data_IF_324136710071
#
_entry.id   IF_324136710071
#
_cell.length_a   1.000
_cell.length_b   1.000
_cell.length_c   1.000
_cell.angle_alpha   90.00
_cell.angle_beta   90.00
_cell.angle_gamma   90.00
#
_symmetry.space_group_name_H-M   'P 1'
#
loop_
_entity.id
_entity.type
_entity.pdbx_description
1 polymer ?
#
# COMPACT_ATOMS: atom_id res chain seq x y z
N UNK A 1 -11.26 -14.58 -14.98
CA UNK A 1 -11.17 -15.06 -13.20
C UNK A 1 -10.85 -16.27 -13.15
N UNK A 2 -9.92 -16.75 -13.31
CA UNK A 2 -9.48 -18.33 -13.16
C UNK A 2 -9.20 -18.65 -11.71
N UNK A 3 -8.45 -17.64 -10.70
CA UNK A 3 -7.70 -17.92 -9.49
C UNK A 3 -8.30 -17.24 -8.46
N UNK A 4 -9.72 -17.86 -8.26
CA UNK A 4 -10.36 -17.37 -6.86
C UNK A 4 -11.20 -18.36 -6.69
N UNK A 5 -11.25 -18.59 -5.61
CA UNK A 5 -11.75 -20.04 -5.00
C UNK A 5 -13.44 -19.43 -4.57
N UNK A 6 -14.28 -19.81 -4.98
CA UNK A 6 -15.69 -19.77 -4.92
C UNK A 6 -16.36 -20.48 -3.56
N UNK A 7 -16.97 -19.88 -2.36
CA UNK A 7 -17.30 -19.98 -1.00
C UNK A 7 -18.71 -20.04 -1.24
N UNK A 8 -19.92 -21.32 -0.96
CA UNK A 8 -20.94 -21.20 -0.52
C UNK A 8 -21.55 -21.13 0.82
N UNK A 9 -22.34 -19.68 0.99
CA UNK A 9 -22.77 -19.70 2.65
C UNK A 9 -24.00 -20.59 2.43
N UNK A 10 -24.80 -21.30 3.33
CA UNK A 10 -25.27 -22.45 3.48
C UNK A 10 -25.93 -21.94 5.09
N UNK A 11 -27.08 -21.54 5.08
CA UNK A 11 -28.08 -21.15 6.16
C UNK A 11 -28.83 -21.84 6.27
N UNK A 12 -29.13 -22.90 7.38
CA UNK A 12 -29.76 -23.70 7.81
C UNK A 12 -30.17 -23.71 9.12
N UNK A 13 -31.70 -23.73 9.10
CA UNK A 13 -32.64 -23.22 10.68
C UNK A 13 -32.54 -24.78 10.90
N UNK A 14 -32.53 -24.60 12.82
CA UNK A 14 -32.73 -25.63 13.37
C UNK A 14 -31.66 -27.40 13.00
N UNK A 15 -30.46 -26.48 12.95
CA UNK A 15 -29.78 -27.55 12.41
C UNK A 15 -29.45 -29.09 13.57
N UNK A 16 -29.73 -28.53 14.79
CA UNK A 16 -29.87 -29.10 16.26
C UNK A 16 -31.36 -30.44 16.36
N UNK A 17 -31.74 -29.99 14.97
CA UNK A 17 -33.37 -30.73 14.59
C UNK A 17 -33.54 -31.85 14.04
N UNK A 18 -32.57 -31.83 12.50
CA UNK A 18 -31.90 -32.25 11.86
C UNK A 18 -31.84 -33.56 12.37
N UNK A 19 -32.10 -35.05 12.47
CA UNK A 19 -31.43 -35.97 12.07
C UNK A 19 -31.29 -36.45 11.08
N UNK A 20 -31.51 -36.01 9.57
CA UNK A 20 -30.87 -36.21 8.68
C UNK A 20 -30.21 -35.14 7.57
N UNK A 21 -29.67 -34.19 8.67
CA UNK A 21 -28.69 -32.96 8.33
C UNK A 21 -27.47 -33.62 7.92
N UNK A 22 -26.78 -33.87 6.94
CA UNK A 22 -25.75 -34.34 6.58
C UNK A 22 -24.44 -33.50 6.74
N UNK A 23 -24.42 -32.97 7.85
CA UNK A 23 -23.26 -31.98 8.76
C UNK A 23 -22.20 -33.01 8.66
N UNK A 24 -21.27 -33.14 8.63
CA UNK A 24 -19.70 -33.63 9.19
C UNK A 24 -19.94 -32.76 10.69
N UNK A 25 -19.51 -33.71 11.72
CA UNK A 25 -19.62 -33.63 13.06
C UNK A 25 -18.39 -32.33 13.00
N UNK A 26 -18.40 -31.58 13.73
CA UNK A 26 -17.57 -30.72 14.60
C UNK A 26 -16.28 -31.57 14.70
N UNK A 27 -14.90 -31.41 14.14
CA UNK A 27 -13.98 -31.80 14.48
C UNK A 27 -12.96 -31.33 14.94
N UNK A 28 -13.11 -29.84 15.14
CA UNK A 28 -12.51 -29.14 16.07
C UNK A 28 -13.27 -28.10 16.05
N UNK A 29 -13.46 -27.61 17.39
CA UNK A 29 -14.36 -26.80 18.03
C UNK A 29 -13.09 -25.71 18.36
N UNK A 30 -13.55 -24.45 18.22
CA UNK A 30 -13.30 -22.72 18.66
C UNK A 30 -13.34 -22.01 19.55
N UNK A 31 -12.79 -21.63 20.17
CA UNK A 31 -13.79 -20.68 21.04
C UNK A 31 -13.40 -19.23 21.22
N UNK A 32 -12.75 -18.56 20.06
CA UNK A 32 -12.76 -17.19 19.31
C UNK A 32 -13.50 -17.11 18.13
N UNK A 33 -14.11 -16.15 17.80
CA UNK A 33 -14.37 -15.85 16.34
C UNK A 33 -13.47 -16.24 15.26
N UNK A 34 -14.21 -16.33 13.76
CA UNK A 34 -13.04 -16.49 12.81
C UNK A 34 -13.06 -15.32 12.05
N UNK A 35 -12.43 -14.94 10.97
CA UNK A 35 -12.31 -14.08 9.73
C UNK A 35 -12.00 -14.74 8.73
N UNK A 36 -12.51 -15.20 8.07
CA UNK A 36 -12.63 -15.55 6.23
C UNK A 36 -11.94 -14.38 5.65
N UNK A 37 -10.78 -14.74 4.83
CA UNK A 37 -10.22 -13.56 3.77
C UNK A 37 -9.56 -14.42 2.57
N UNK A 38 -9.46 -13.95 1.56
CA UNK A 38 -8.68 -14.30 0.40
C UNK A 38 -7.54 -13.34 0.26
N UNK A 39 -6.55 -14.34 0.12
CA UNK A 39 -5.13 -13.99 -0.57
C UNK A 39 -4.89 -14.08 -2.00
N UNK A 40 -6.07 -13.94 -2.55
CA UNK A 40 -6.23 -13.66 -4.55
C UNK A 40 -5.53 -13.08 -4.88
N UNK A 41 -5.55 -12.52 -6.16
CA UNK A 41 -6.16 -11.36 -6.82
C UNK A 41 -4.72 -10.68 -7.01
N UNK A 42 -4.74 -9.30 -7.01
CA UNK A 42 -3.50 -8.19 -6.76
C UNK A 42 -2.81 -8.67 -5.85
N UNK A 43 -3.03 -9.33 -4.59
CA UNK A 43 -2.21 -9.56 -3.39
C UNK A 43 -0.70 -9.37 -3.62
N UNK A 44 0.06 -9.62 -4.21
CA UNK A 44 1.46 -8.98 -4.31
C UNK A 44 1.54 -7.98 -4.57
N UNK A 45 1.07 -7.02 -5.15
CA UNK A 45 0.73 -5.92 -5.99
C UNK A 45 0.85 -5.14 -4.16
N UNK A 46 2.21 -4.19 -3.55
CA UNK A 46 2.02 -3.62 -2.09
C UNK A 46 0.71 -2.81 -2.43
N UNK A 47 0.08 -1.82 -3.65
CA UNK A 47 -0.80 -1.09 -3.04
C UNK A 47 -2.25 -1.72 -3.02
N UNK A 48 -2.35 -2.71 -3.25
CA UNK A 48 -3.32 -3.53 -3.62
C UNK A 48 -3.30 -4.47 -2.18
N UNK A 49 -1.92 -5.20 -1.57
CA UNK A 49 -1.79 -5.70 -0.60
C UNK A 49 -2.74 -5.09 1.06
N UNK A 50 -2.21 -3.41 0.55
CA UNK A 50 -1.96 -2.61 1.84
C UNK A 50 -3.88 -2.25 1.60
N UNK A 51 -4.42 -2.01 0.31
CA UNK A 51 -5.72 -1.22 0.25
C UNK A 51 -6.60 -2.31 0.28
N UNK A 52 -6.42 -3.31 -0.44
CA UNK A 52 -7.66 -4.25 -0.13
C UNK A 52 -7.70 -5.48 0.98
N UNK A 53 -6.23 -5.54 1.35
CA UNK A 53 -6.12 -6.92 2.58
C UNK A 53 -5.73 -5.81 4.20
N UNK A 54 -5.01 -5.45 3.92
CA UNK A 54 -4.06 -5.09 5.21
C UNK A 54 -5.02 -4.11 5.82
N UNK A 55 -5.17 -3.17 5.66
CA UNK A 55 -6.11 -2.04 6.09
C UNK A 55 -7.28 -2.81 6.23
N UNK A 56 -8.24 -2.95 5.45
CA UNK A 56 -9.43 -4.29 5.59
C UNK A 56 -9.59 -5.05 6.80
N UNK A 57 -8.01 -5.88 6.79
CA UNK A 57 -7.80 -7.01 8.18
C UNK A 57 -8.09 -6.08 9.50
N UNK A 58 -6.73 -5.12 9.42
CA UNK A 58 -6.81 -4.31 10.62
C UNK A 58 -8.20 -3.84 10.93
N UNK A 59 -9.23 -3.09 10.44
CA UNK A 59 -9.96 -2.44 10.53
C UNK A 59 -11.00 -3.74 11.36
N UNK A 60 -11.18 -4.63 10.89
CA UNK A 60 -12.07 -6.25 11.08
C UNK A 60 -11.68 -7.01 12.15
N UNK A 61 -10.50 -7.07 12.49
CA UNK A 61 -9.50 -7.94 13.55
C UNK A 61 -9.19 -6.74 14.46
N UNK A 62 -8.86 -5.88 14.68
CA UNK A 62 -8.07 -5.04 16.13
C UNK A 62 -9.24 -4.89 17.11
N UNK A 63 -10.66 -5.09 16.85
CA UNK A 63 -11.31 -5.22 17.99
C UNK A 63 -11.42 -6.47 19.07
N UNK A 64 -10.82 -7.71 18.07
CA UNK A 64 -10.26 -9.23 19.43
C UNK A 64 -8.87 -8.83 19.85
N UNK A 65 -8.46 -8.23 19.78
CA UNK A 65 -7.09 -8.01 20.76
C UNK A 65 -6.27 -8.72 20.39
N UNK A 66 -6.00 -9.54 19.99
CA UNK A 66 -5.53 -11.14 19.27
C UNK A 66 -6.32 -12.75 19.14
N UNK A 67 -7.53 -12.66 20.18
CA UNK A 67 -8.19 -13.29 20.02
C UNK A 67 -9.36 -13.24 18.95
N UNK A 68 -8.54 -13.91 17.88
CA UNK A 68 -9.77 -14.18 16.64
C UNK A 68 -8.67 -15.20 15.84
N UNK A 69 -8.89 -15.93 15.60
CA UNK A 69 -8.61 -17.05 14.23
C UNK A 69 -9.06 -16.59 12.85
N UNK A 70 -7.79 -16.68 12.07
CA UNK A 70 -7.67 -16.56 10.30
C UNK A 70 -8.04 -17.56 10.00
N UNK A 71 -8.83 -18.19 9.19
CA UNK A 71 -9.30 -18.84 7.47
C UNK A 71 -8.74 -17.90 6.44
N UNK A 72 -8.20 -18.72 5.89
CA UNK A 72 -7.50 -18.07 4.85
C UNK A 72 -7.65 -19.37 3.06
N UNK A 73 -8.44 -18.00 2.54
CA UNK A 73 -8.22 -18.92 1.28
C UNK A 73 -7.27 -18.42 -0.03
N UNK A 74 -7.24 -19.12 -1.09
CA UNK A 74 -6.35 -18.79 -2.20
C UNK A 74 -5.03 -18.54 -1.34
N UNK A 75 -4.22 -19.36 -0.97
CA UNK A 75 -3.26 -19.44 0.16
C UNK A 75 -2.12 -19.02 -0.89
N UNK A 76 -1.14 -17.74 -0.12
CA UNK A 76 -0.25 -17.02 -1.16
C UNK A 76 1.22 -16.97 0.10
N UNK A 77 1.73 -17.78 0.24
CA UNK A 77 2.78 -18.08 1.03
C UNK A 77 3.93 -16.87 0.94
N UNK A 78 4.28 -16.44 0.21
CA UNK A 78 5.35 -15.11 -0.01
C UNK A 78 4.36 -13.79 0.17
N UNK A 79 3.27 -14.11 0.12
CA UNK A 79 2.41 -12.56 1.10
C UNK A 79 2.71 -13.15 2.30
N UNK A 80 2.32 -14.12 3.31
CA UNK A 80 1.96 -14.46 4.49
C UNK A 80 3.56 -14.34 4.63
N UNK A 81 4.08 -14.67 4.53
CA UNK A 81 5.85 -14.21 4.75
C UNK A 81 6.31 -13.17 5.19
N UNK A 82 5.83 -12.27 3.93
CA UNK A 82 5.73 -11.00 3.78
C UNK A 82 5.74 -9.95 5.01
N UNK A 83 3.94 -10.42 5.11
CA UNK A 83 3.11 -9.94 6.38
C UNK A 83 3.63 -10.46 7.53
N UNK A 84 3.85 -11.37 8.28
CA UNK A 84 3.87 -12.17 9.19
C UNK A 84 3.84 -11.33 10.37
N UNK A 85 4.64 -10.25 10.81
CA UNK A 85 4.92 -9.42 11.49
C UNK A 85 3.24 -8.84 11.92
N UNK A 86 2.59 -8.61 11.26
CA UNK A 86 1.02 -8.03 11.03
C UNK A 86 0.04 -8.96 11.64
N UNK A 87 0.56 -9.89 10.71
CA UNK A 87 -0.49 -10.77 11.09
C UNK A 87 -0.83 -11.74 12.71
N UNK A 88 1.01 -11.70 12.90
CA UNK A 88 1.30 -12.74 14.04
C UNK A 88 0.39 -10.82 15.31
N UNK A 89 0.27 -9.53 15.05
CA UNK A 89 0.17 -8.21 15.87
C UNK A 89 -1.30 -8.74 15.71
N UNK A 90 -2.28 -9.33 14.94
CA UNK A 90 -3.16 -9.54 14.84
C UNK A 90 -4.29 -10.51 15.52
N UNK A 91 -3.33 -11.56 15.12
CA UNK A 91 -4.02 -12.58 15.60
C UNK A 91 -3.00 -13.18 16.12
N UNK A 92 -3.17 -14.39 18.04
CA UNK A 92 -2.61 -15.01 18.91
C UNK A 92 -2.74 -16.45 18.42
N UNK A 93 -2.95 -16.64 17.06
CA UNK A 93 -3.25 -18.15 16.14
C UNK A 93 -2.69 -17.95 14.89
N UNK A 94 -2.23 -19.41 15.01
CA UNK A 94 -1.53 -19.76 13.78
C UNK A 94 -2.75 -19.87 12.42
N UNK A 95 -2.16 -18.97 11.29
CA UNK A 95 -3.42 -19.09 10.32
C UNK A 95 -3.66 -20.78 10.25
N UNK A 96 -5.50 -20.71 9.92
CA UNK A 96 -5.49 -22.22 9.23
C UNK A 96 -5.99 -21.86 7.72
N UNK A 97 -5.66 -22.48 6.73
CA UNK A 97 -5.54 -22.60 5.22
C UNK A 97 -6.60 -23.46 4.95
N UNK A 98 -8.35 -22.97 4.90
CA UNK A 98 -9.37 -23.56 4.69
C UNK A 98 -9.10 -24.39 3.05
N UNK A 99 -8.40 -23.94 2.41
CA UNK A 99 -8.31 -24.56 1.08
C UNK A 99 -7.44 -25.66 0.69
N UNK A 100 -6.55 -26.24 1.95
CA UNK A 100 -5.61 -27.18 1.61
C UNK A 100 -6.02 -28.19 2.75
N UNK A 101 -7.06 -28.15 3.74
CA UNK A 101 -7.96 -29.38 4.94
C UNK A 101 -9.48 -29.68 4.39
N UNK A 102 -9.47 -30.53 4.58
CA UNK A 102 -11.10 -31.19 4.80
C UNK A 102 -11.89 -31.51 6.52
N UNK A 103 -11.01 -30.80 6.94
CA UNK A 103 -11.79 -30.80 8.88
C UNK A 103 -12.85 -29.54 8.46
N UNK A 104 -13.51 -30.25 9.72
CA UNK A 104 -14.67 -29.41 10.07
C UNK A 104 -14.94 -28.22 11.02
N UNK A 105 -14.49 -27.66 10.97
CA UNK A 105 -14.19 -26.79 12.26
C UNK A 105 -15.14 -25.95 11.93
N UNK A 106 -15.54 -25.77 13.74
CA UNK A 106 -17.01 -24.69 14.13
C UNK A 106 -16.59 -24.03 15.01
N UNK A 107 -17.30 -22.59 15.30
CA UNK A 107 -16.86 -21.56 15.44
C UNK A 107 -18.17 -21.03 16.13
N UNK A 108 -18.24 -20.15 17.06
CA UNK A 108 -19.90 -19.34 17.39
C UNK A 108 -19.97 -18.26 16.63
N UNK A 109 -19.01 -17.78 16.10
CA UNK A 109 -19.02 -16.99 15.00
C UNK A 109 -17.63 -16.44 14.10
N UNK A 110 -18.34 -16.05 12.93
CA UNK A 110 -17.94 -16.35 11.59
C UNK A 110 -17.92 -15.02 11.15
N UNK A 111 -16.91 -14.25 10.52
CA UNK A 111 -16.80 -12.97 9.67
C UNK A 111 -16.18 -13.13 8.72
N UNK A 112 -17.20 -13.19 7.23
CA UNK A 112 -16.79 -13.73 6.23
C UNK A 112 -16.43 -12.43 5.08
N UNK A 113 -15.51 -12.37 4.79
CA UNK A 113 -14.65 -11.36 4.15
C UNK A 113 -14.28 -10.30 5.20
N UNK A 114 -13.66 -9.06 4.08
CA UNK A 114 -13.53 -8.11 4.96
C UNK A 114 -13.78 -6.55 5.13
N UNK A 115 -13.21 -5.72 5.67
CA UNK A 115 -14.57 -4.62 5.68
C UNK A 115 -13.75 -2.95 4.94
N UNK A 116 -13.89 -3.02 3.43
CA UNK A 116 -13.36 -2.03 2.43
C UNK A 116 -14.67 -1.01 3.04
N UNK A 117 -13.92 0.19 2.39
CA UNK A 117 -14.96 0.85 2.66
C UNK A 117 -15.83 1.15 0.87
N UNK A 118 -17.21 1.38 1.24
CA UNK A 118 -18.21 1.38 0.27
C UNK A 118 -18.12 2.41 -0.68
N UNK A 119 -17.46 3.75 -0.66
CA UNK A 119 -16.72 4.19 -2.25
C UNK A 119 -15.86 3.80 -2.70
N UNK A 120 -15.77 3.79 -4.31
CA UNK A 120 -14.99 3.18 -4.88
C UNK A 120 -14.00 3.54 -4.79
N UNK A 121 -13.81 5.31 -4.85
CA UNK A 121 -12.58 6.08 -4.93
C UNK A 121 -11.96 6.23 -3.26
N UNK A 122 -12.37 5.65 -2.43
CA UNK A 122 -11.21 5.93 -1.20
C UNK A 122 -10.57 4.90 -0.81
N UNK A 123 -9.46 4.62 -1.44
CA UNK A 123 -8.33 3.85 -1.45
C UNK A 123 -7.16 4.09 -0.28
N UNK A 124 -6.86 3.07 0.55
CA UNK A 124 -5.54 3.06 1.36
C UNK A 124 -5.83 3.72 2.11
N UNK A 125 -7.29 4.15 2.63
CA UNK A 125 -7.98 4.85 3.78
C UNK A 125 -8.75 4.41 4.94
N UNK A 126 -8.99 4.84 6.20
CA UNK A 126 -9.72 4.33 7.07
C UNK A 126 -10.75 5.29 7.44
N UNK A 127 -12.47 5.31 6.93
CA UNK A 127 -12.95 6.29 7.68
C UNK A 127 -13.71 6.15 8.98
N UNK A 128 -13.55 6.88 9.40
CA UNK A 128 -14.20 6.71 10.78
C UNK A 128 -15.55 6.85 11.07
N UNK A 129 -16.36 7.29 9.92
CA UNK A 129 -17.99 7.12 10.18
C UNK A 129 -18.37 5.56 9.60
N UNK A 130 -17.42 4.49 9.59
CA UNK A 130 -17.87 3.11 9.39
C UNK A 130 -16.66 2.46 9.91
N UNK A 131 -15.60 2.69 10.74
CA UNK A 131 -14.98 2.13 11.45
C UNK A 131 -14.51 2.98 12.83
N UNK A 132 -14.19 2.20 13.69
CA UNK A 132 -13.91 3.06 14.97
C UNK A 132 -12.46 3.13 15.21
N UNK A 133 -11.79 2.78 14.25
CA UNK A 133 -10.24 3.20 14.22
C UNK A 133 -10.02 4.47 12.90
N UNK A 134 -8.93 4.86 12.82
CA UNK A 134 -8.25 6.11 12.22
C UNK A 134 -7.14 5.25 11.30
N UNK A 135 -6.62 6.11 10.12
CA UNK A 135 -5.17 6.12 9.89
C UNK A 135 -4.38 6.33 10.72
N UNK A 136 -4.72 7.24 11.46
CA UNK A 136 -3.67 7.08 12.63
C UNK A 136 -3.01 5.67 13.63
N UNK A 137 -4.61 5.45 13.93
CA UNK A 137 -4.39 3.93 14.97
C UNK A 137 -3.55 2.68 14.15
N UNK A 138 -3.60 2.99 12.70
CA UNK A 138 -3.20 1.82 12.03
C UNK A 138 -2.12 2.23 11.61
N UNK A 139 -1.30 3.31 11.45
CA UNK A 139 0.18 3.32 11.47
C UNK A 139 0.64 3.19 12.94
N UNK A 140 -0.31 3.80 13.87
CA UNK A 140 0.28 3.37 15.41
C UNK A 140 0.81 1.87 15.45
N UNK A 141 -0.12 0.80 15.17
CA UNK A 141 -0.22 -0.73 14.88
C UNK A 141 0.96 -0.57 14.33
N UNK A 142 0.94 -0.06 12.98
CA UNK A 142 2.58 -1.05 11.91
C UNK A 142 3.62 -0.79 12.54
N UNK A 143 3.79 0.93 13.76
CA UNK A 143 4.92 0.81 14.44
C UNK A 143 5.14 0.18 15.21
N UNK A 144 3.97 -0.39 16.20
CA UNK A 144 4.46 -1.11 17.46
C UNK A 144 4.81 -2.60 16.55
N UNK A 145 4.12 -2.94 15.62
CA UNK A 145 4.11 -4.28 14.81
C UNK A 145 5.52 -4.51 14.33
N UNK A 146 6.03 -3.49 14.17
CA UNK A 146 7.81 -3.16 13.35
C UNK A 146 8.56 -2.41 14.27
N UNK A 147 8.57 -2.78 15.60
CA UNK A 147 8.88 -1.74 16.43
C UNK A 147 10.06 -0.50 15.78
N UNK A 148 8.86 0.40 15.04
CA UNK A 148 9.78 1.45 14.49
C UNK A 148 9.81 3.15 15.19
N UNK A 149 10.54 3.02 15.39
CA UNK A 149 11.47 3.99 16.19
C UNK A 149 10.71 5.75 16.40
N UNK A 150 10.85 5.91 14.89
CA UNK A 150 9.96 7.65 14.94
C UNK A 150 8.58 7.23 14.73
N UNK A 151 7.79 8.13 15.45
CA UNK A 151 6.13 8.55 15.72
C UNK A 151 6.33 10.07 14.93
N UNK A 152 7.44 10.94 14.37
CA UNK A 152 6.57 12.34 14.36
C UNK A 152 8.62 12.51 13.37
N UNK A 153 8.15 13.59 12.75
CA UNK A 153 10.05 14.15 12.29
C UNK A 153 10.21 15.33 13.36
N UNK A 154 11.41 15.10 13.05
CA UNK A 154 12.14 15.42 14.42
C UNK A 154 13.83 16.24 13.85
N UNK A 155 13.49 16.97 13.57
CA UNK A 155 14.95 18.00 12.95
C UNK A 155 16.23 18.71 13.81
N UNK A 156 15.44 19.04 14.97
CA UNK A 156 16.34 19.44 16.11
C UNK A 156 17.72 18.81 16.21
N UNK A 157 17.81 17.21 16.12
CA UNK A 157 19.52 17.26 16.49
C UNK A 157 20.20 16.13 14.83
N UNK A 158 19.18 16.78 13.53
CA UNK A 158 19.89 16.09 12.72
C UNK A 158 19.43 16.63 11.70
N UNK A 159 20.19 16.38 10.47
CA UNK A 159 19.94 16.86 8.77
C UNK A 159 18.80 16.12 8.59
N UNK A 160 17.26 16.54 8.00
CA UNK A 160 16.36 15.73 7.29
C UNK A 160 16.76 14.89 6.08
N UNK A 161 16.51 13.83 6.16
CA UNK A 161 16.79 12.87 5.53
C UNK A 161 15.42 12.54 4.35
N UNK A 162 16.13 12.31 3.15
CA UNK A 162 15.37 11.85 1.55
C UNK A 162 15.54 10.47 1.34
N UNK A 163 14.56 9.72 0.98
CA UNK A 163 14.34 8.46 0.62
C UNK A 163 14.66 8.49 -0.68
N UNK A 164 14.99 8.13 -1.76
CA UNK A 164 14.76 8.16 -3.09
C UNK A 164 14.03 6.52 -3.30
N UNK A 165 12.92 6.02 -3.94
CA UNK A 165 12.36 5.29 -4.23
C UNK A 165 12.80 4.23 -5.27
N UNK A 166 14.00 3.65 -5.73
CA UNK A 166 14.53 3.02 -6.96
C UNK A 166 13.69 1.59 -7.11
N UNK A 167 14.02 1.44 -8.33
CA UNK A 167 13.08 0.59 -9.24
C UNK A 167 13.82 -0.11 -10.42
N UNK A 168 13.96 -1.51 -10.53
CA UNK A 168 14.51 -1.92 -11.60
C UNK A 168 13.94 -1.59 -12.89
N UNK A 169 12.54 -2.11 -12.55
CA UNK A 169 11.91 -2.27 -13.99
C UNK A 169 11.48 -1.48 -14.29
N UNK A 170 9.48 -1.01 -14.54
CA UNK A 170 8.93 0.26 -14.93
C UNK A 170 8.79 1.10 -13.84
N UNK A 171 8.98 2.27 -14.10
CA UNK A 171 8.67 3.09 -13.42
C UNK A 171 9.33 3.61 -12.47
N UNK A 172 11.31 3.56 -12.89
CA UNK A 172 12.46 3.59 -12.62
C UNK A 172 12.89 5.14 -13.06
N UNK A 173 13.36 5.63 -12.31
CA UNK A 173 14.42 6.72 -12.39
C UNK A 173 15.71 6.42 -13.16
N UNK A 174 16.39 7.29 -14.72
CA UNK A 174 17.34 6.98 -14.98
C UNK A 174 18.14 7.64 -14.50
N UNK A 175 18.16 8.86 -14.06
CA UNK A 175 19.19 9.37 -13.78
C UNK A 175 18.93 9.70 -11.79
N UNK A 176 18.73 8.44 -11.59
CA UNK A 176 18.54 8.34 -10.00
C UNK A 176 20.15 9.05 -9.13
N UNK A 177 21.40 9.19 -9.80
CA UNK A 177 22.18 10.07 -9.18
C UNK A 177 22.27 11.31 -9.04
N UNK A 178 21.87 11.88 -10.44
CA UNK A 178 21.82 13.65 -10.56
C UNK A 178 20.57 14.04 -9.45
N UNK A 179 19.42 13.33 -9.25
CA UNK A 179 18.65 13.17 -8.49
C UNK A 179 18.86 13.68 -6.95
N UNK A 180 19.94 12.73 -6.84
CA UNK A 180 20.56 12.32 -5.40
C UNK A 180 21.61 13.80 -4.61
N UNK A 181 22.50 14.04 -5.87
CA UNK A 181 23.44 15.27 -6.23
C UNK A 181 22.40 16.47 -5.93
N UNK A 182 21.47 16.20 -6.80
CA UNK A 182 20.38 17.87 -5.90
C UNK A 182 19.87 18.05 -4.64
N UNK A 183 19.18 16.66 -4.67
CA UNK A 183 19.03 16.74 -2.63
C UNK A 183 20.07 16.79 -2.30
N UNK A 184 21.53 16.01 -2.63
CA UNK A 184 21.61 16.67 -1.10
C UNK A 184 22.36 18.24 -1.39
N UNK A 185 22.97 18.71 -2.42
CA UNK A 185 22.73 19.91 -2.47
C UNK A 185 22.14 21.01 -1.96
N UNK A 186 20.78 20.75 -2.10
CA UNK A 186 19.76 20.75 -0.71
C UNK A 186 19.38 21.25 0.34
N UNK A 187 20.64 20.06 0.77
CA UNK A 187 20.81 20.13 2.29
C UNK A 187 20.28 18.66 2.97
N UNK A 188 19.99 17.71 2.00
CA UNK A 188 18.74 16.08 2.62
C UNK A 188 20.24 15.40 2.59
N UNK A 189 20.22 14.25 3.69
CA UNK A 189 20.87 13.35 3.46
C UNK A 189 19.97 11.91 2.71
N UNK A 190 20.56 11.85 1.42
CA UNK A 190 19.93 11.02 1.00
C UNK A 190 20.11 9.48 0.71
N UNK A 191 18.42 8.55 1.00
CA UNK A 191 19.16 7.65 0.85
C UNK A 191 18.38 6.79 -0.66
N UNK A 192 19.06 5.95 -0.87
CA UNK A 192 18.62 5.00 -1.81
C UNK A 192 18.36 4.03 -2.35
N UNK A 193 16.67 3.86 -2.29
CA UNK A 193 16.74 2.00 -1.72
C UNK A 193 15.36 1.48 -2.82
N UNK A 194 15.79 0.46 -3.03
CA UNK A 194 14.26 -0.63 -3.46
C UNK A 194 13.54 -0.90 -2.64
N UNK A 195 12.49 -1.43 -2.52
CA UNK A 195 11.67 -2.51 -2.07
C UNK A 195 11.84 -3.94 -2.74
N UNK A 196 13.10 -4.60 -2.02
CA UNK A 196 13.51 -5.80 -1.92
C UNK A 196 12.42 -6.88 -0.66
N UNK A 197 13.10 -7.52 -1.24
CA UNK A 197 12.53 -8.81 0.19
C UNK A 197 12.90 -8.51 1.39
N UNK A 198 11.89 -8.21 2.55
CA UNK A 198 12.34 -8.38 3.63
C UNK A 198 11.10 -7.07 4.38
N UNK A 199 10.16 -6.88 4.40
CA UNK A 199 9.45 -5.73 4.82
C UNK A 199 9.86 -5.18 5.81
N UNK A 200 10.12 -5.98 7.00
CA UNK A 200 10.67 -5.19 8.33
C UNK A 200 11.97 -4.17 8.35
N UNK A 201 12.67 -4.81 7.33
CA UNK A 201 13.90 -4.02 7.43
C UNK A 201 13.49 -2.75 6.10
N UNK A 202 12.83 -3.39 5.48
CA UNK A 202 12.41 -1.81 4.08
C UNK A 202 11.68 -0.67 5.33
N UNK A 203 10.32 -0.89 6.03
CA UNK A 203 9.57 -0.09 7.16
C UNK A 203 10.43 0.62 8.44
N UNK A 204 11.57 -0.39 8.71
CA UNK A 204 12.38 0.71 9.24
C UNK A 204 13.52 1.73 8.80
N UNK A 205 14.02 1.58 6.95
CA UNK A 205 14.53 2.35 6.82
C UNK A 205 13.49 3.75 6.12
N UNK A 206 12.40 3.42 6.08
CA UNK A 206 11.45 4.62 5.55
C UNK A 206 11.40 4.75 6.45
N UNK A 207 10.78 4.68 7.77
CA UNK A 207 10.48 5.43 9.11
C UNK A 207 11.81 6.01 9.24
N UNK A 208 12.84 5.87 9.01
CA UNK A 208 13.86 6.78 9.25
C UNK A 208 14.08 8.03 8.44
N UNK A 209 13.78 7.94 7.77
CA UNK A 209 13.11 9.21 6.31
C UNK A 209 12.12 10.01 6.53
N UNK A 210 12.13 11.67 5.96
CA UNK A 210 11.31 12.56 6.53
C UNK A 210 10.86 13.03 5.11
N UNK A 211 11.28 12.46 3.73
CA UNK A 211 10.87 12.55 3.26
C UNK A 211 10.67 11.48 1.94
N UNK A 212 9.81 10.56 1.47
CA UNK A 212 9.78 9.82 0.41
C UNK A 212 9.93 10.20 -1.27
N UNK A 213 10.24 10.68 -2.05
CA UNK A 213 10.38 10.78 -3.64
C UNK A 213 10.27 8.96 -4.31
N UNK A 214 9.09 8.95 -5.07
CA UNK A 214 8.94 8.30 -6.20
C UNK A 214 8.25 8.57 -7.44
N UNK A 215 8.25 7.96 -8.34
CA UNK A 215 7.50 7.82 -9.01
C UNK A 215 6.34 6.87 -9.00
N UNK A 216 5.02 7.16 -9.49
CA UNK A 216 3.66 6.67 -9.37
C UNK A 216 3.48 5.51 -9.17
N UNK A 217 3.21 4.91 -8.03
CA UNK A 217 2.88 3.06 -8.15
C UNK A 217 3.06 2.68 -6.98
N UNK A 218 2.97 0.99 -6.68
CA UNK A 218 2.57 0.29 -5.93
C UNK A 218 3.89 0.80 -4.82
N UNK A 219 5.64 0.72 -5.05
CA UNK A 219 6.38 1.41 -4.23
C UNK A 219 5.79 2.69 -3.25
N UNK A 220 5.20 3.64 -3.77
CA UNK A 220 4.80 4.51 -2.44
C UNK A 220 3.72 4.58 -1.91
N UNK A 221 3.25 3.21 -1.84
CA UNK A 221 2.21 3.01 -0.20
C UNK A 221 3.55 2.68 0.67
N UNK A 222 4.57 2.38 0.65
CA UNK A 222 5.57 2.30 1.74
C UNK A 222 5.36 3.92 2.59
N UNK A 223 4.95 5.02 2.05
CA UNK A 223 4.59 6.09 2.81
C UNK A 223 4.11 5.91 4.01
N UNK A 224 2.80 4.84 4.49
CA UNK A 224 2.38 4.31 5.59
C UNK A 224 3.37 3.96 7.10
N UNK A 225 4.80 3.54 6.30
CA UNK A 225 5.75 3.72 7.20
C UNK A 225 6.35 5.11 7.43
N UNK A 226 6.31 5.97 6.95
CA UNK A 226 7.04 7.40 7.45
C UNK A 226 6.83 8.14 8.38
N UNK A 227 7.50 8.63 8.90
CA UNK A 227 6.82 9.11 10.75
C UNK A 227 6.00 10.44 10.32
N UNK A 228 5.00 10.91 11.27
CA UNK A 228 4.15 12.22 11.16
C UNK A 228 4.93 13.34 10.55
N UNK A 229 4.02 13.77 9.27
CA UNK A 229 4.37 15.00 9.24
C UNK A 229 5.46 15.16 8.19
N UNK A 230 5.92 13.79 7.92
CA UNK A 230 7.38 13.85 6.63
C UNK A 230 6.21 14.31 5.11
N UNK A 231 6.99 14.12 4.40
CA UNK A 231 6.64 14.65 2.93
C UNK A 231 7.00 13.15 1.96
N UNK A 232 5.73 13.39 1.33
CA UNK A 232 5.75 12.52 0.17
C UNK A 232 5.89 13.05 -1.48
N UNK A 233 6.74 13.00 -2.03
CA UNK A 233 6.83 13.46 -3.26
C UNK A 233 6.59 12.51 -4.35
N UNK A 234 5.28 12.81 -5.14
CA UNK A 234 4.99 11.60 -6.04
C UNK A 234 5.61 12.58 -8.14
N UNK A 235 6.36 11.64 -8.32
CA UNK A 235 6.36 11.87 -9.86
C UNK A 235 5.41 11.27 -10.16
N UNK A 236 4.30 12.27 -11.62
CA UNK A 236 3.16 12.14 -11.91
C UNK A 236 4.13 11.63 -13.52
N UNK A 237 4.02 10.48 -14.30
CA UNK A 237 4.19 10.45 -15.58
C UNK A 237 3.48 11.34 -16.65
N UNK A 238 3.84 11.38 -17.50
CA UNK A 238 2.60 11.43 -18.83
C UNK A 238 1.57 10.39 -18.87
N UNK A 239 0.55 10.61 -19.23
CA UNK A 239 -0.82 9.84 -19.24
C UNK A 239 -2.43 10.17 -18.92
N UNK A 240 -2.20 11.49 -17.76
CA UNK A 240 -3.43 11.86 -17.02
C UNK A 240 -3.54 11.18 -15.82
N UNK A 241 -2.42 11.32 -15.10
CA UNK A 241 -2.31 10.63 -13.55
C UNK A 241 -3.32 11.34 -12.65
N UNK A 242 -3.25 12.28 -12.92
CA UNK A 242 -3.91 13.09 -11.61
C UNK A 242 -4.69 12.36 -11.03
N UNK A 243 -5.85 12.18 -11.12
CA UNK A 243 -7.13 11.32 -10.67
C UNK A 243 -6.05 10.01 -9.89
N UNK A 244 -5.49 9.80 -10.40
CA UNK A 244 -5.12 8.40 -10.03
C UNK A 244 -3.77 9.10 -9.08
N UNK A 245 -3.64 10.11 -9.01
CA UNK A 245 -2.50 10.48 -8.09
C UNK A 245 -3.23 10.87 -6.72
N UNK A 246 -4.34 11.36 -7.10
CA UNK A 246 -5.13 12.02 -5.66
C UNK A 246 -5.92 11.00 -5.23
N UNK A 247 -6.30 10.05 -5.68
CA UNK A 247 -7.22 9.11 -5.08
C UNK A 247 -6.27 7.98 -3.95
N UNK A 248 -5.05 7.43 -5.14
CA UNK A 248 -4.19 5.90 -4.46
C UNK A 248 -3.16 7.06 -3.35
N UNK A 249 -2.56 8.03 -3.56
CA UNK A 249 -1.33 8.54 -2.33
C UNK A 249 -1.91 10.55 -1.74
N UNK A 250 -2.70 10.93 -2.84
CA UNK A 250 -2.60 12.38 -2.59
C UNK A 250 -3.56 12.70 -1.55
N UNK A 251 -4.64 11.70 -1.50
CA UNK A 251 -5.93 12.17 -0.54
C UNK A 251 -5.14 11.00 0.92
N UNK A 252 -4.86 9.47 0.22
CA UNK A 252 -4.43 9.04 1.66
C UNK A 252 -3.02 9.23 2.46
N UNK A 253 -2.08 10.03 2.09
CA UNK A 253 -0.80 10.95 2.49
C UNK A 253 -1.87 12.21 3.47
N UNK A 254 -2.71 13.00 3.10
CA UNK A 254 -3.15 13.79 4.26
C UNK A 254 -4.01 13.12 5.38
N UNK A 255 -4.82 12.27 5.09
CA UNK A 255 -5.74 11.54 5.80
C UNK A 255 -4.55 10.47 7.06
N UNK A 256 -3.40 10.48 6.71
CA UNK A 256 -1.82 10.10 7.22
C UNK A 256 -0.95 10.91 8.50
N UNK A 257 -1.35 12.43 8.46
CA UNK A 257 -1.06 13.53 8.39
C UNK A 257 0.26 13.73 8.02
N UNK A 258 0.92 13.05 6.31
CA UNK A 258 1.28 13.44 5.98
C UNK A 258 1.14 14.56 5.02
N UNK A 259 2.54 15.39 4.35
CA UNK A 259 2.76 16.23 3.74
C UNK A 259 2.32 15.83 1.97
N UNK A 260 2.36 16.34 0.82
CA UNK A 260 1.81 15.58 -0.05
C UNK A 260 2.59 16.89 -1.47
N UNK A 261 3.48 16.35 -2.20
CA UNK A 261 4.42 17.06 -3.51
C UNK A 261 3.84 16.30 -4.62
N UNK A 262 3.50 16.99 -5.79
CA UNK A 262 4.00 16.22 -7.14
C UNK A 262 4.55 17.29 -7.91
N UNK A 263 5.19 16.66 -8.51
CA UNK A 263 5.89 16.77 -10.09
C UNK A 263 5.20 16.16 -11.22
N UNK A 264 5.31 16.80 -12.07
CA UNK A 264 4.15 16.48 -12.95
C UNK A 264 5.44 16.54 -14.20
N UNK A 265 5.85 15.69 -14.68
CA UNK A 265 6.58 15.65 -15.90
C UNK A 265 6.11 16.15 -17.14
N UNK A 266 7.14 16.57 -17.67
CA UNK A 266 7.05 16.99 -19.08
C UNK A 266 7.04 15.83 -20.38
N UNK A 267 6.75 15.57 -21.23
CA UNK A 267 6.52 14.50 -22.18
C UNK A 267 8.24 14.47 -22.56
N UNK A 268 9.21 15.42 -22.36
CA UNK A 268 10.61 14.80 -23.15
C UNK A 268 11.57 14.47 -21.59
N UNK A 269 10.78 14.34 -20.25
CA UNK A 269 11.34 13.19 -19.51
C UNK A 269 10.76 12.21 -19.22
N UNK A 270 10.01 11.49 -20.15
CA UNK A 270 9.35 9.85 -20.45
C UNK A 270 10.11 9.56 -21.33
N UNK A 271 10.22 8.09 -20.74
CA UNK A 271 11.24 7.05 -21.65
C UNK A 271 9.97 6.88 -23.25
N UNK A 272 8.57 7.63 -23.22
CA UNK A 272 7.69 6.87 -24.38
C UNK A 272 8.26 7.68 -25.50
N UNK A 273 8.85 9.22 -25.46
CA UNK A 273 9.26 10.30 -26.17
C UNK A 273 10.47 9.23 -26.95
N UNK A 274 11.60 8.64 -26.29
CA UNK A 274 12.38 7.84 -26.83
C UNK A 274 11.90 6.53 -28.04
N UNK A 275 11.00 5.73 -27.04
CA UNK A 275 10.30 4.77 -27.89
C UNK A 275 9.44 5.38 -29.03
N UNK A 276 8.56 6.13 -29.15
CA UNK A 276 7.65 6.43 -30.17
C UNK A 276 7.93 7.65 -30.66
N UNK A 277 8.81 8.49 -30.71
CA UNK A 277 8.72 9.70 -30.92
C UNK A 277 7.75 10.92 -30.19
N UNK A 278 8.58 11.87 -30.00
CA UNK A 278 7.91 13.46 -29.56
C UNK A 278 6.19 13.18 -30.28
N UNK A 279 5.94 13.70 -31.71
CA UNK A 279 4.59 13.65 -32.31
C UNK A 279 3.59 12.51 -32.58
N UNK A 280 3.99 11.60 -31.86
CA UNK A 280 3.19 9.93 -31.81
C UNK A 280 2.02 10.77 -30.96
N UNK A 281 1.55 10.13 -31.18
CA UNK A 281 -0.28 10.21 -30.60
C UNK A 281 -0.39 10.15 -28.68
N UNK A 282 0.26 8.30 -28.74
CA UNK A 282 0.52 8.02 -27.15
C UNK A 282 1.65 9.29 -26.44
N UNK A 283 2.20 10.06 -27.23
CA UNK A 283 3.06 11.65 -26.49
C UNK A 283 1.84 12.45 -26.58
N UNK A 284 1.68 12.90 -27.72
CA UNK A 284 0.97 13.60 -27.65
C UNK A 284 0.03 14.44 -27.12
N UNK A 285 -1.28 13.08 -27.66
CA UNK A 285 -2.32 12.95 -26.97
C UNK A 285 -2.84 11.88 -26.11
N UNK A 286 -2.18 11.92 -24.76
CA UNK A 286 -2.75 10.65 -23.83
C UNK A 286 -3.92 10.97 -23.58
N UNK A 287 -5.36 11.41 -23.89
CA UNK A 287 -6.29 11.32 -23.77
C UNK A 287 -7.32 10.24 -24.69
N UNK A 288 -6.58 10.24 -25.77
CA UNK A 288 -7.03 9.56 -27.02
C UNK A 288 -6.43 7.78 -26.58
N UNK A 289 -5.27 7.42 -26.13
CA UNK A 289 -5.23 6.74 -25.29
C UNK A 289 -6.19 6.06 -23.69
N UNK A 290 -6.23 6.56 -22.82
CA UNK A 290 -7.33 7.14 -22.45
C UNK A 290 -8.88 6.09 -22.62
N UNK A 291 -8.92 7.38 -23.94
CA UNK A 291 -10.42 6.31 -24.34
C UNK A 291 -10.25 4.76 -24.97
N UNK A 292 -9.60 4.82 -25.15
CA UNK A 292 -9.45 3.00 -25.84
C UNK A 292 -9.01 2.05 -24.85
N UNK A 293 -9.57 2.66 -23.24
CA UNK A 293 -9.83 1.57 -22.50
C UNK A 293 -8.66 1.78 -20.96
N UNK A 294 -8.85 1.09 -19.69
CA UNK A 294 -8.02 0.71 -18.76
C UNK A 294 -6.81 0.10 -19.91
N UNK A 295 -6.91 -0.79 -20.10
CA UNK A 295 -5.70 -1.90 -20.80
C UNK A 295 -4.82 -1.59 -21.82
N UNK A 296 -5.21 -0.32 -22.45
CA UNK A 296 -4.62 0.44 -23.28
C UNK A 296 -3.27 1.47 -22.37
N UNK A 297 -4.07 1.95 -21.59
CA UNK A 297 -3.57 3.04 -20.39
C UNK A 297 -2.77 2.39 -19.46
N UNK A 298 -2.77 1.20 -19.14
CA UNK A 298 -1.87 0.36 -18.56
C UNK A 298 -0.34 0.12 -18.99
N UNK A 299 -0.43 -0.28 -20.08
CA UNK A 299 0.40 -1.23 -20.62
C UNK A 299 1.21 -0.24 -21.46
N UNK A 300 0.71 1.41 -21.86
CA UNK A 300 1.65 2.15 -22.16
C UNK A 300 2.30 2.96 -21.00
N UNK A 301 1.36 3.52 -20.26
CA UNK A 301 1.42 4.65 -19.56
C UNK A 301 2.03 4.01 -18.18
N UNK A 302 1.70 3.38 -17.56
CA UNK A 302 1.98 2.53 -15.95
C UNK A 302 3.27 1.52 -16.17
N UNK A 303 4.11 1.82 -17.62
CA UNK A 303 5.48 1.07 -17.93
C UNK A 303 6.90 2.15 -18.22
N UNK A 304 6.16 3.27 -18.53
CA UNK A 304 7.22 4.70 -18.49
C UNK A 304 8.28 4.34 -17.87
N UNK A 305 9.42 4.99 -17.92
CA UNK A 305 10.80 5.45 -16.80
C UNK A 305 10.66 6.73 -17.06
N UNK A 306 11.50 7.27 -16.11
CA UNK A 306 11.93 8.87 -15.60
C UNK A 306 12.95 9.53 -16.20
N UNK A 307 13.37 10.41 -16.42
CA UNK A 307 14.44 10.92 -16.96
C UNK A 307 14.39 12.53 -15.90
N UNK A 308 14.63 13.14 -14.87
CA UNK A 308 13.95 13.97 -14.31
C UNK A 308 14.41 15.05 -14.79
N UNK A 309 13.90 16.49 -15.23
CA UNK A 309 14.82 17.63 -15.14
C UNK A 309 15.41 18.02 -14.14
N UNK A 310 16.42 18.30 -13.30
CA UNK A 310 16.68 18.62 -12.48
C UNK A 310 16.80 19.90 -11.60
N UNK A 311 16.79 20.97 -13.25
CA UNK A 311 16.28 22.43 -13.54
C UNK A 311 14.98 22.86 -12.45
N UNK A 312 14.17 21.80 -13.04
CA UNK A 312 12.78 22.33 -13.06
C UNK A 312 11.60 21.79 -11.76
N UNK A 313 13.14 20.29 -11.35
CA UNK A 313 12.80 19.47 -10.14
C UNK A 313 13.78 20.12 -8.79
N UNK A 314 14.84 20.93 -9.05
CA UNK A 314 15.04 22.23 -7.80
C UNK A 314 13.98 22.88 -6.98
N UNK A 315 13.33 23.29 -7.46
CA UNK A 315 11.88 24.33 -6.67
C UNK A 315 10.94 22.91 -5.32
N UNK A 316 11.15 22.04 -6.17
CA UNK A 316 10.01 20.88 -5.61
C UNK A 316 11.46 20.39 -4.33
N UNK A 317 12.24 20.04 -4.38
CA UNK A 317 13.05 19.88 -3.68
C UNK A 317 13.25 20.81 -2.29
N UNK A 318 13.86 22.15 -2.87
CA UNK A 318 13.17 22.99 -1.89
C UNK A 318 11.98 23.66 -1.02
N UNK A 319 10.99 23.36 -1.65
CA UNK A 319 9.68 22.87 -1.28
C UNK A 319 9.82 21.64 0.19
N UNK A 320 9.64 20.69 -0.61
CA UNK A 320 9.93 19.63 0.68
C UNK A 320 10.86 19.96 2.13
N UNK A 321 11.64 20.67 1.57
CA UNK A 321 12.54 21.05 3.02
C UNK A 321 12.00 22.27 3.46
N UNK A 322 11.34 23.09 3.13
CA UNK A 322 10.73 24.26 3.49
C UNK A 322 9.73 23.37 4.76
N UNK A 323 8.98 22.91 4.06
CA UNK A 323 7.67 21.62 4.10
C UNK A 323 8.39 21.46 5.81
N UNK A 324 9.32 20.23 6.11
CA UNK A 324 10.08 20.00 7.13
C UNK A 324 10.30 20.92 8.29
N UNK A 325 11.08 22.31 7.89
CA UNK A 325 11.55 23.50 9.04
C UNK A 325 10.50 23.79 9.74
N UNK A 326 9.18 24.10 9.16
CA UNK A 326 7.94 24.97 9.74
C UNK A 326 7.78 24.16 10.64
N UNK A 327 7.68 22.72 10.52
CA UNK A 327 7.54 21.90 12.01
C UNK A 327 8.72 22.10 13.11
N UNK A 328 9.89 22.47 12.69
CA UNK A 328 10.65 22.26 13.58
C UNK A 328 10.91 23.70 14.74
N UNK A 329 10.37 24.76 14.47
CA UNK A 329 10.13 26.14 15.21
C UNK A 329 8.84 25.96 15.70
#
# INVERSE_FOLDING_TARGET
>A
MNNVREWTLKLVKNAERLENANFSRCVTNHSVPAIVFSLGGYSMNNFHAFADIVVPLFTTARRFNGEVQFLVTNKNQAWINKFKEILRSLSNYDLIHIDDEDETHCFTTVIVGLKIHPEYFRELTIDSSFSEYSMSDFRRFLRDAYSLRNAAVDLRRRRPRIMILSRAGSRAFTNADEIASAAGETGFEVVVAEALTGLAIFAETVNSCDVMLGVHGAGLTNMVFLPENAVVVQILPIGGFEWLAETDFGRPAKGMNLRYLEYKIAAVESSLVRKYGRDHEIVRDPSAVIKRGWMAFKSTYLVQNVTVDINRFKPVLAKAFELLQKQSM
#
